data_IF_954119392024
#
_entry.id   IF_954119392024
#
_cell.length_a   1.000
_cell.length_b   1.000
_cell.length_c   1.000
_cell.angle_alpha   90.00
_cell.angle_beta   90.00
_cell.angle_gamma   90.00
#
_symmetry.space_group_name_H-M   'P 1'
#
loop_
_entity.id
_entity.type
_entity.pdbx_description
1 polymer ?
#
# COMPACT_ATOMS: atom_id res chain seq x y z
N UNK A 1 10.31 1.24 8.14
CA UNK A 1 9.46 0.47 6.86
C UNK A 1 9.71 -0.67 6.11
N UNK A 2 9.29 -1.13 5.22
CA UNK A 2 9.55 -2.27 4.81
C UNK A 2 10.86 -2.60 4.13
N UNK A 3 11.60 -1.83 3.47
CA UNK A 3 12.37 -1.88 2.74
C UNK A 3 12.00 -2.00 1.10
N UNK A 4 10.81 -2.00 1.05
CA UNK A 4 9.97 -2.30 -0.09
C UNK A 4 8.84 -0.98 -0.31
N UNK A 5 9.27 -0.62 -1.80
CA UNK A 5 8.47 0.84 -2.28
C UNK A 5 7.24 0.07 -3.33
N UNK A 6 6.30 0.70 -3.57
CA UNK A 6 5.57 0.34 -4.85
C UNK A 6 4.87 1.88 -5.12
N UNK A 7 4.66 1.81 -6.44
CA UNK A 7 3.97 3.16 -7.10
C UNK A 7 2.50 3.37 -6.51
N UNK A 8 2.23 4.32 -6.88
CA UNK A 8 1.18 5.10 -6.45
C UNK A 8 0.21 4.12 -7.22
N UNK A 9 -0.13 3.79 -8.52
CA UNK A 9 -0.62 2.94 -9.67
C UNK A 9 -0.72 1.60 -9.13
N UNK A 10 0.20 0.86 -7.99
CA UNK A 10 0.61 -0.21 -8.03
C UNK A 10 -0.02 -0.11 -6.47
N UNK A 11 0.13 0.99 -6.41
CA UNK A 11 -1.09 0.37 -4.89
C UNK A 11 -2.58 0.42 -5.02
N UNK A 12 -2.93 1.35 -5.89
CA UNK A 12 -4.15 1.54 -6.45
C UNK A 12 -4.71 0.71 -7.21
N UNK A 13 -4.09 -0.47 -7.87
CA UNK A 13 -4.15 -1.45 -8.50
C UNK A 13 -4.94 -2.66 -7.76
N UNK A 14 -3.82 -2.67 -6.79
CA UNK A 14 -3.88 -3.78 -5.38
C UNK A 14 -4.91 -3.54 -4.48
N UNK A 15 -5.57 -2.12 -4.29
CA UNK A 15 -6.88 -1.86 -3.57
C UNK A 15 -8.35 -2.07 -4.18
N UNK A 16 -8.14 -1.77 -5.82
CA UNK A 16 -9.06 -1.56 -6.64
C UNK A 16 -9.26 -3.22 -7.38
N UNK A 17 -8.14 -4.36 -6.96
CA UNK A 17 -8.55 -5.79 -6.59
C UNK A 17 -9.38 -5.93 -5.88
N UNK A 18 -9.09 -5.85 -4.94
CA UNK A 18 -9.23 -5.92 -3.16
C UNK A 18 -10.57 -5.80 -2.67
N UNK A 19 -11.23 -4.68 -3.84
CA UNK A 19 -12.75 -4.58 -3.50
C UNK A 19 -13.30 -4.40 -4.73
N UNK A 20 -13.38 -5.34 -5.46
CA UNK A 20 -13.69 -5.58 -6.77
C UNK A 20 -13.89 -4.13 -7.75
N UNK A 21 -13.08 -3.08 -7.63
CA UNK A 21 -13.76 -2.04 -7.93
C UNK A 21 -13.75 -2.48 -9.80
N UNK A 22 -14.56 -1.88 -10.41
CA UNK A 22 -14.44 -2.04 -12.36
C UNK A 22 -14.33 -0.87 -13.32
N UNK A 23 -14.24 0.31 -12.12
CA UNK A 23 -14.64 1.60 -13.14
C UNK A 23 -12.69 2.05 -13.29
N UNK A 24 -12.88 3.50 -13.83
CA UNK A 24 -11.18 3.69 -14.34
C UNK A 24 -11.01 4.97 -13.52
N UNK A 25 -9.14 4.35 -13.92
CA UNK A 25 -8.70 5.51 -13.02
C UNK A 25 -8.50 6.68 -13.63
N UNK A 26 -7.94 7.95 -13.18
CA UNK A 26 -8.10 9.26 -13.90
C UNK A 26 -6.65 9.61 -12.79
N UNK A 27 -5.58 10.78 -14.15
CA UNK A 27 -4.73 11.55 -12.91
C UNK A 27 -4.97 12.76 -13.19
N UNK A 28 -4.77 13.54 -12.15
CA UNK A 28 -5.32 15.03 -12.63
C UNK A 28 -3.59 15.72 -12.15
N UNK A 29 -3.33 15.45 -13.49
CA UNK A 29 -2.12 16.69 -13.01
C UNK A 29 -1.41 17.55 -13.36
N UNK A 30 -2.91 18.71 -13.17
CA UNK A 30 -2.58 20.02 -12.96
C UNK A 30 -2.42 20.24 -10.87
N UNK A 31 -2.50 19.34 -10.22
CA UNK A 31 -1.95 19.00 -8.65
C UNK A 31 -0.45 18.79 -8.62
N UNK A 32 -0.18 19.61 -7.54
CA UNK A 32 1.37 19.18 -7.18
C UNK A 32 1.71 17.86 -6.64
N UNK A 33 2.75 17.75 -7.42
CA UNK A 33 3.31 16.25 -7.45
C UNK A 33 4.21 16.04 -6.14
N UNK A 34 4.44 15.29 -5.25
CA UNK A 34 5.12 14.85 -4.06
C UNK A 34 6.97 14.58 -4.35
N UNK A 35 7.33 13.87 -3.21
CA UNK A 35 8.46 13.68 -3.70
C UNK A 35 8.35 11.62 -4.60
N UNK A 36 9.35 11.70 -5.45
CA UNK A 36 9.29 10.96 -6.07
C UNK A 36 8.95 9.44 -5.64
N UNK A 37 10.22 9.28 -4.51
CA UNK A 37 10.54 8.23 -3.93
C UNK A 37 10.61 8.32 -2.46
N UNK A 38 9.79 7.39 -1.61
CA UNK A 38 10.23 7.57 -0.04
C UNK A 38 10.61 6.19 0.55
N UNK A 39 11.98 5.90 0.55
CA UNK A 39 11.97 3.98 0.72
C UNK A 39 13.19 4.72 2.04
N UNK A 40 12.96 3.39 3.21
CA UNK A 40 13.57 3.12 3.96
C UNK A 40 14.43 2.25 3.64
N UNK A 41 15.71 2.30 3.69
CA UNK A 41 16.71 1.04 3.80
C UNK A 41 16.67 0.10 5.29
N UNK A 42 16.23 -1.19 4.97
CA UNK A 42 16.72 -1.97 6.01
C UNK A 42 17.45 -3.00 6.51
N UNK A 43 18.76 -2.34 6.14
CA UNK A 43 19.72 -3.71 6.01
C UNK A 43 20.12 -3.68 7.41
N UNK A 44 20.04 -2.65 8.22
CA UNK A 44 20.72 -2.33 9.38
C UNK A 44 20.03 -2.96 10.58
N UNK A 45 18.67 -3.09 10.62
CA UNK A 45 17.72 -3.84 11.33
C UNK A 45 17.40 -5.57 10.72
N UNK A 46 17.35 -5.70 9.42
CA UNK A 46 17.93 -7.36 8.72
C UNK A 46 18.49 -7.68 9.88
N UNK A 47 20.11 -7.20 10.17
CA UNK A 47 20.56 -7.46 10.73
C UNK A 47 20.77 -8.10 12.36
N UNK A 48 19.80 -7.01 13.02
CA UNK A 48 18.98 -7.30 14.01
C UNK A 48 18.51 -9.05 14.34
N UNK A 49 18.11 -9.15 13.05
CA UNK A 49 17.22 -10.69 13.26
C UNK A 49 15.52 -10.08 12.81
N UNK A 50 15.41 -9.14 13.00
CA UNK A 50 14.05 -8.33 12.51
C UNK A 50 13.50 -8.23 11.12
N UNK A 51 12.67 -8.68 11.14
CA UNK A 51 11.87 -8.74 9.43
C UNK A 51 10.24 -8.48 9.59
N UNK A 52 9.99 -8.31 8.68
CA UNK A 52 8.32 -7.64 8.17
C UNK A 52 7.70 -8.64 8.22
N UNK A 53 6.56 -8.68 9.46
CA UNK A 53 5.81 -10.17 9.28
C UNK A 53 4.46 -10.14 8.22
N UNK A 54 4.23 -9.13 7.75
CA UNK A 54 3.22 -8.75 6.21
C UNK A 54 3.87 -8.32 5.68
N UNK A 55 3.37 -8.85 4.21
CA UNK A 55 2.98 -8.17 3.21
C UNK A 55 2.46 -7.26 2.96
N UNK A 56 2.08 -6.10 2.04
CA UNK A 56 1.21 -5.59 1.65
C UNK A 56 -0.13 -5.75 1.47
N UNK A 57 -0.33 -6.86 0.80
CA UNK A 57 -1.59 -7.55 0.31
C UNK A 57 -2.09 -8.46 1.60
N UNK A 58 -1.50 -8.54 2.55
CA UNK A 58 -2.30 -9.02 3.67
C UNK A 58 -2.53 -7.96 4.75
N UNK A 59 -1.70 -7.20 4.78
CA UNK A 59 -1.90 -5.82 5.38
C UNK A 59 -3.54 -5.14 5.01
N UNK A 60 -3.44 -5.10 3.55
CA UNK A 60 -4.58 -4.21 3.24
C UNK A 60 -5.78 -4.86 2.67
N UNK A 61 -5.97 -6.58 2.93
CA UNK A 61 -6.94 -7.55 3.36
C UNK A 61 -7.52 -7.35 4.68
N UNK A 62 -6.65 -7.23 5.52
CA UNK A 62 -6.89 -7.51 7.38
C UNK A 62 -7.73 -5.90 7.06
N UNK A 63 -6.71 -4.59 7.10
CA UNK A 63 -7.37 -3.37 6.99
C UNK A 63 -8.96 -3.23 6.29
N UNK A 64 -9.17 -4.06 4.77
CA UNK A 64 -10.36 -3.73 4.54
C UNK A 64 -11.32 -4.33 5.35
N UNK A 65 -10.83 -5.79 5.66
CA UNK A 65 -11.94 -6.40 6.38
C UNK A 65 -12.42 -5.75 7.72
N UNK A 66 -11.84 -5.09 8.45
CA UNK A 66 -11.59 -4.43 9.12
C UNK A 66 -12.97 -3.23 8.91
N UNK A 67 -12.68 -2.80 8.30
CA UNK A 67 -13.49 -1.21 8.13
C UNK A 67 -14.60 -2.15 7.77
N UNK A 68 -14.90 -2.74 6.89
CA UNK A 68 -16.20 -3.58 6.70
C UNK A 68 -17.39 -4.11 7.76
N UNK A 69 -16.55 -4.77 8.79
CA UNK A 69 -16.66 -5.03 10.04
C UNK A 69 -17.36 -3.71 10.95
N UNK A 70 -17.09 -2.90 10.85
CA UNK A 70 -16.88 -1.50 11.86
C UNK A 70 -17.71 -0.19 10.97
N UNK A 71 -17.51 -0.39 9.85
CA UNK A 71 -17.61 1.04 9.02
C UNK A 71 -18.52 0.73 7.63
N UNK A 72 -18.23 -0.63 7.58
CA UNK A 72 -19.15 -0.98 5.49
C UNK A 72 -20.63 -1.21 6.35
N UNK A 73 -21.14 -0.58 5.32
CA UNK A 73 -23.17 -1.07 5.19
C UNK A 73 -23.25 -2.73 4.93
#
# INVERSE_FOLDING_TARGET
GTGIDYSINEYYSMISKLIAYEGKFTHNLSKPEGMQRKLVDTKEIKKLGWKTKYTIQEGLKETYKYFKENYGE
#
